data_IF_661037517445
#
_entry.id   IF_661037517445
#
_cell.length_a   1.000
_cell.length_b   1.000
_cell.length_c   1.000
_cell.angle_alpha   90.00
_cell.angle_beta   90.00
_cell.angle_gamma   90.00
#
_symmetry.space_group_name_H-M   'P 1'
#
loop_
_entity.id
_entity.type
_entity.pdbx_description
1 polymer ?
#
# COMPACT_ATOMS: atom_id res chain seq x y z
N UNK A 1 16.14 16.61 -21.98
CA UNK A 1 15.59 14.92 -21.51
C UNK A 1 15.29 14.39 -22.80
N UNK A 2 14.65 14.55 -23.41
CA UNK A 2 13.52 14.56 -25.09
C UNK A 2 14.23 14.78 -25.99
N UNK A 3 15.54 14.52 -26.14
CA UNK A 3 16.46 14.33 -26.84
C UNK A 3 17.30 13.33 -27.02
N UNK A 4 17.27 12.69 -25.69
CA UNK A 4 18.47 11.27 -25.28
C UNK A 4 17.03 10.16 -25.86
N UNK A 5 17.64 8.82 -26.40
CA UNK A 5 17.10 7.78 -26.35
C UNK A 5 16.67 6.83 -25.11
N UNK A 6 15.20 6.64 -24.95
CA UNK A 6 14.70 6.20 -23.77
C UNK A 6 15.38 5.42 -22.75
N UNK A 7 16.17 4.55 -23.36
CA UNK A 7 17.26 3.96 -22.43
C UNK A 7 18.23 5.12 -21.51
N UNK A 8 18.88 5.65 -22.18
CA UNK A 8 19.31 7.19 -21.46
C UNK A 8 18.53 7.96 -20.58
N UNK A 9 17.27 8.18 -21.04
CA UNK A 9 16.62 8.61 -20.25
C UNK A 9 15.90 7.71 -18.81
N UNK A 10 15.60 6.19 -18.83
CA UNK A 10 15.70 6.17 -17.79
C UNK A 10 17.11 5.49 -17.06
N UNK A 11 18.08 5.68 -17.26
CA UNK A 11 19.27 5.64 -16.27
C UNK A 11 18.87 7.05 -15.85
N UNK A 12 18.80 8.40 -16.46
CA UNK A 12 19.03 9.73 -16.04
C UNK A 12 18.19 9.73 -14.68
N UNK A 13 16.33 8.91 -14.99
CA UNK A 13 15.58 8.97 -13.88
C UNK A 13 15.31 8.24 -12.50
N UNK A 14 16.67 6.93 -12.97
CA UNK A 14 17.49 6.19 -11.57
C UNK A 14 18.20 7.23 -10.85
N UNK A 15 18.50 8.36 -11.06
CA UNK A 15 19.34 9.49 -10.47
C UNK A 15 18.49 10.42 -9.42
N UNK A 16 17.58 9.98 -9.91
CA UNK A 16 15.90 10.84 -8.95
C UNK A 16 15.19 10.30 -7.49
N UNK A 17 15.49 11.25 -6.64
CA UNK A 17 14.73 10.95 -5.25
C UNK A 17 12.92 10.68 -5.15
N UNK A 18 12.25 9.85 -4.34
CA UNK A 18 11.20 9.88 -4.45
C UNK A 18 10.16 11.00 -4.90
N UNK A 19 10.10 12.02 -4.37
CA UNK A 19 9.77 13.68 -4.95
C UNK A 19 9.93 14.04 -5.98
N UNK A 20 10.94 13.65 -6.81
CA UNK A 20 11.27 14.48 -7.97
C UNK A 20 10.56 13.11 -8.83
N UNK A 21 10.78 11.65 -9.18
CA UNK A 21 10.11 11.28 -10.45
C UNK A 21 8.60 11.52 -9.95
N UNK A 22 8.11 11.44 -9.00
CA UNK A 22 6.71 11.82 -8.64
C UNK A 22 6.30 13.06 -9.04
N UNK A 23 7.00 14.15 -8.90
CA UNK A 23 6.61 15.18 -9.70
C UNK A 23 6.93 15.54 -10.94
N UNK A 24 8.13 14.67 -11.34
CA UNK A 24 8.06 14.59 -13.13
C UNK A 24 7.17 13.98 -13.85
N UNK A 25 6.35 12.69 -13.25
CA UNK A 25 5.36 11.89 -13.36
C UNK A 25 4.07 12.67 -13.75
N UNK A 26 3.81 13.58 -13.13
CA UNK A 26 2.54 14.28 -12.73
C UNK A 26 2.87 16.10 -14.14
N UNK A 27 4.32 16.11 -13.83
CA UNK A 27 4.46 17.53 -14.78
C UNK A 27 4.21 17.57 -16.38
N UNK A 28 4.68 15.90 -16.67
CA UNK A 28 5.08 15.65 -18.24
C UNK A 28 4.38 14.65 -18.42
N UNK A 29 3.18 14.42 -19.16
CA UNK A 29 2.91 13.46 -20.28
C UNK A 29 4.05 12.40 -20.46
N UNK A 30 4.95 12.54 -21.28
CA UNK A 30 5.87 11.80 -21.97
C UNK A 30 6.68 11.43 -20.72
N UNK A 31 7.07 12.38 -19.65
CA UNK A 31 8.13 11.76 -18.69
C UNK A 31 6.87 10.38 -18.27
N UNK A 32 6.03 10.76 -17.83
CA UNK A 32 4.82 9.67 -17.10
C UNK A 32 4.56 8.31 -17.80
N UNK A 33 5.13 8.24 -19.31
CA UNK A 33 4.91 7.09 -20.11
C UNK A 33 6.07 6.57 -19.93
N UNK A 34 6.86 7.06 -20.25
CA UNK A 34 8.61 6.75 -19.74
C UNK A 34 8.73 6.17 -18.76
N UNK A 35 8.01 6.64 -17.79
CA UNK A 35 8.15 6.10 -16.24
C UNK A 35 7.88 4.96 -15.87
N UNK A 36 5.71 5.20 -16.60
CA UNK A 36 5.12 4.05 -16.23
C UNK A 36 6.20 2.98 -17.12
N UNK A 37 6.68 2.63 -18.64
CA UNK A 37 7.67 1.82 -19.03
C UNK A 37 8.05 1.27 -18.24
N UNK A 38 9.28 2.10 -17.36
CA UNK A 38 10.09 1.26 -16.77
C UNK A 38 10.05 1.17 -14.89
N UNK A 39 8.53 1.24 -15.00
CA UNK A 39 8.23 1.34 -13.42
C UNK A 39 9.09 0.70 -11.97
N UNK A 40 8.87 -0.64 -12.53
CA UNK A 40 9.31 -1.82 -12.11
C UNK A 40 11.36 -1.12 -11.81
N UNK A 41 11.97 -0.60 -12.37
CA UNK A 41 13.52 -0.39 -12.52
C UNK A 41 13.24 0.95 -11.98
N UNK A 42 12.43 1.74 -11.91
CA UNK A 42 12.11 3.00 -11.05
C UNK A 42 11.80 3.23 -9.43
N UNK A 43 11.25 2.35 -9.33
CA UNK A 43 10.34 2.11 -8.16
C UNK A 43 11.59 2.21 -6.69
N UNK A 44 11.54 3.29 -5.72
CA UNK A 44 11.93 3.53 -5.24
C UNK A 44 12.43 2.92 -3.22
N UNK A 45 11.76 2.38 -3.53
CA UNK A 45 11.38 1.14 -2.41
C UNK A 45 11.05 0.10 -3.30
N UNK A 46 11.68 -1.09 -3.37
CA UNK A 46 11.48 -2.43 -3.55
C UNK A 46 11.51 -3.21 -2.63
N UNK A 47 10.35 -3.26 -2.05
CA UNK A 47 10.09 -4.71 -1.06
C UNK A 47 9.90 -6.04 -1.81
N UNK A 48 11.01 -6.77 -1.32
CA UNK A 48 10.95 -8.56 -1.69
C UNK A 48 9.59 -9.05 -1.55
N UNK A 49 8.88 -8.88 -0.57
CA UNK A 49 7.68 -9.25 0.14
C UNK A 49 7.09 -8.35 0.79
N UNK A 50 4.87 -8.76 0.36
CA UNK A 50 4.49 -7.86 1.43
C UNK A 50 3.20 -8.83 1.87
N UNK A 51 3.17 -9.23 2.95
CA UNK A 51 2.40 -9.87 3.48
C UNK A 51 1.35 -9.13 4.30
N UNK A 52 -0.22 -9.75 4.33
CA UNK A 52 -1.21 -9.02 5.17
C UNK A 52 -0.96 -10.26 6.00
N UNK A 53 -1.27 -10.42 7.78
CA UNK A 53 -2.12 -10.79 8.32
C UNK A 53 -2.56 -10.44 9.59
N UNK A 54 -3.26 -11.24 10.25
CA UNK A 54 -3.91 -10.60 11.85
C UNK A 54 -2.98 -10.47 12.68
N UNK A 55 -3.13 -9.56 13.24
CA UNK A 55 -1.82 -8.96 14.50
C UNK A 55 -2.11 -9.84 15.70
N UNK A 56 -1.14 -10.78 15.75
CA UNK A 56 -0.98 -11.57 17.14
C UNK A 56 0.01 -10.89 18.14
N UNK A 57 -0.16 -10.32 19.01
CA UNK A 57 0.42 -9.92 20.04
C UNK A 57 1.57 -8.79 19.58
N UNK A 58 1.72 -7.90 18.85
CA UNK A 58 2.90 -7.12 18.58
C UNK A 58 2.49 -5.72 19.54
N UNK A 59 3.93 -5.46 19.96
CA UNK A 59 3.27 -4.08 20.44
C UNK A 59 2.82 -2.94 19.64
N UNK A 60 1.83 -2.60 19.79
CA UNK A 60 1.49 -0.96 19.20
C UNK A 60 2.25 0.14 19.48
N UNK A 61 3.05 0.21 18.30
CA UNK A 61 3.89 1.73 18.68
C UNK A 61 3.70 2.47 17.20
N UNK A 62 1.99 2.98 17.52
CA UNK A 62 1.96 4.08 15.92
C UNK A 62 2.94 5.00 16.16
N UNK A 63 3.80 5.35 15.06
CA UNK A 63 5.16 6.38 14.71
C UNK A 63 3.84 7.16 14.02
N UNK A 64 3.92 8.24 14.43
CA UNK A 64 3.44 9.38 13.47
C UNK A 64 3.85 9.85 12.93
N UNK A 65 3.92 9.88 11.15
CA UNK A 65 4.32 10.14 10.61
C UNK A 65 5.23 11.62 10.63
N UNK A 66 6.70 12.16 10.64
CA UNK A 66 6.83 13.44 10.48
C UNK A 66 6.78 14.30 9.49
N UNK A 67 6.07 14.77 9.69
CA UNK A 67 5.60 16.33 8.26
C UNK A 67 4.47 15.66 7.73
N UNK A 68 3.76 15.05 7.96
CA UNK A 68 2.77 14.49 6.74
C UNK A 68 1.42 15.96 6.67
N UNK A 69 1.37 16.46 5.89
CA UNK A 69 0.61 17.61 5.63
C UNK A 69 -0.66 17.33 4.93
N UNK A 70 -1.53 16.72 5.35
CA UNK A 70 -3.02 16.33 4.96
C UNK A 70 -3.93 17.04 5.37
N UNK A 71 -4.59 17.95 4.56
CA UNK A 71 -5.33 19.02 5.31
C UNK A 71 -6.71 18.61 5.47
N UNK A 72 -7.63 18.21 6.02
CA UNK A 72 -9.10 17.39 6.46
C UNK A 72 -9.91 18.97 6.37
N UNK A 73 -10.29 18.68 5.32
CA UNK A 73 -11.78 19.51 5.33
C UNK A 73 -12.87 19.40 6.41
N UNK A 74 -13.94 20.19 6.68
CA UNK A 74 -14.85 20.27 7.37
C UNK A 74 -15.69 18.94 6.96
N UNK A 75 -16.23 18.83 5.45
CA UNK A 75 -16.48 18.08 5.14
C UNK A 75 -16.67 16.79 5.09
N UNK A 76 -15.40 16.06 4.51
CA UNK A 76 -14.55 14.90 4.66
C UNK A 76 -14.11 14.49 6.56
N UNK A 77 -14.31 15.19 7.53
CA UNK A 77 -14.15 15.59 8.87
C UNK A 77 -15.53 14.81 8.98
N UNK A 78 -16.48 15.48 8.62
CA UNK A 78 -17.63 14.95 9.35
C UNK A 78 -18.02 13.24 8.57
N UNK A 79 -17.41 12.78 7.33
CA UNK A 79 -17.55 12.03 7.00
C UNK A 79 -16.74 10.70 7.39
N UNK A 80 -15.79 11.34 8.07
CA UNK A 80 -14.72 10.04 8.73
C UNK A 80 -15.70 9.90 9.81
N UNK A 81 -16.20 11.10 10.70
CA UNK A 81 -16.69 10.55 12.09
C UNK A 81 -18.30 9.70 11.78
N UNK A 82 -18.96 10.34 11.03
CA UNK A 82 -19.44 9.22 10.41
C UNK A 82 -19.35 7.59 10.52
N UNK A 83 -18.44 7.51 9.48
CA UNK A 83 -17.66 5.99 9.63
C UNK A 83 -17.48 5.42 10.73
N UNK A 84 -16.86 6.01 11.47
CA UNK A 84 -16.35 5.95 12.93
C UNK A 84 -17.28 5.68 13.88
N UNK A 85 -18.18 6.09 13.58
CA UNK A 85 -19.71 6.22 14.56
C UNK A 85 -20.33 4.87 14.36
N UNK A 86 -20.00 4.39 12.56
CA UNK A 86 -20.76 3.18 12.29
C UNK A 86 -20.23 2.04 12.07
N UNK A 87 -18.82 2.51 13.11
CA UNK A 87 -17.60 1.20 13.25
C UNK A 87 -17.24 0.59 11.77
N UNK A 88 -17.38 1.32 10.98
CA UNK A 88 -16.96 0.73 9.62
C UNK A 88 -15.41 0.26 9.45
N UNK A 89 -15.54 -1.38 8.99
CA UNK A 89 -14.37 -1.82 9.23
C UNK A 89 -13.13 -1.28 7.80
N UNK A 90 -11.75 -1.34 8.07
CA UNK A 90 -10.65 -0.76 7.21
C UNK A 90 -10.67 -2.31 6.33
N UNK A 91 -10.88 -3.68 7.02
CA UNK A 91 -10.71 -5.05 6.27
C UNK A 91 -11.79 -5.57 6.49
N UNK A 92 -11.79 -7.03 5.82
CA UNK A 92 -12.84 -7.75 6.15
C UNK A 92 -11.56 -9.13 5.86
N UNK A 93 -11.78 -9.58 7.06
CA UNK A 93 -11.49 -11.32 7.02
C UNK A 93 -12.20 -12.19 6.77
N UNK A 94 -11.89 -12.93 6.38
CA UNK A 94 -12.72 -14.32 5.72
C UNK A 94 -12.97 -15.18 6.21
N UNK A 95 -12.41 -15.36 7.21
CA UNK A 95 -12.75 -16.39 8.32
C UNK A 95 -13.73 -15.93 9.37
N UNK A 96 -14.79 -16.75 9.68
CA UNK A 96 -16.09 -16.78 10.61
C UNK A 96 -15.61 -16.29 12.10
N UNK A 97 -14.87 -16.90 12.14
CA UNK A 97 -13.92 -17.14 13.39
C UNK A 97 -12.85 -15.97 13.70
N UNK A 98 -13.06 -14.43 13.28
CA UNK A 98 -12.53 -13.48 14.21
C UNK A 98 -12.90 -13.52 15.36
N UNK A 99 -11.60 -13.93 16.38
CA UNK A 99 -11.94 -14.02 17.47
C UNK A 99 -11.97 -12.71 18.08
N UNK A 100 -13.43 -12.40 18.91
CA UNK A 100 -13.30 -10.94 19.20
C UNK A 100 -12.50 -9.58 19.79
N UNK A 101 -11.61 -10.50 20.13
CA UNK A 101 -10.30 -9.78 20.68
C UNK A 101 -9.53 -8.93 19.39
N UNK A 102 -9.66 -9.19 17.98
CA UNK A 102 -8.84 -8.82 16.88
C UNK A 102 -9.13 -7.34 16.80
N UNK A 103 -8.21 -6.10 17.08
CA UNK A 103 -8.13 -5.06 16.70
C UNK A 103 -7.36 -4.24 15.54
N UNK A 104 -6.35 -5.57 15.10
CA UNK A 104 -5.60 -4.78 14.20
C UNK A 104 -5.03 -5.54 13.47
N UNK A 105 -4.70 -5.30 11.91
CA UNK A 105 -3.32 -6.24 10.71
C UNK A 105 -2.38 -5.61 10.73
N UNK A 106 -1.52 -6.42 10.70
CA UNK A 106 -0.32 -6.69 10.59
C UNK A 106 0.39 -6.58 9.08
N UNK A 107 0.88 -6.03 8.16
CA UNK A 107 1.73 -5.68 7.28
C UNK A 107 3.13 -5.62 7.20
N UNK A 108 3.24 -7.02 6.87
CA UNK A 108 5.13 -7.88 6.97
C UNK A 108 5.06 -7.05 5.88
N UNK A 109 6.59 -6.55 5.63
CA UNK A 109 7.69 -6.10 4.48
C UNK A 109 8.97 -6.43 4.97
N UNK A 110 9.09 -8.17 3.61
CA UNK A 110 10.50 -8.17 3.68
C UNK A 110 11.44 -7.59 2.51
N UNK A 111 12.18 -6.83 3.31
CA UNK A 111 13.32 -6.00 2.82
C UNK A 111 14.63 -6.88 2.45
N UNK A 112 14.69 -6.71 0.83
CA UNK A 112 16.14 -7.35 0.48
C UNK A 112 17.27 -7.05 1.38
N UNK A 113 18.16 -7.82 1.07
CA UNK A 113 19.15 -8.16 2.01
C UNK A 113 20.30 -7.42 1.16
N UNK A 114 21.11 -6.90 1.46
CA UNK A 114 21.71 -6.30 0.92
C UNK A 114 23.24 -7.01 0.88
N UNK A 115 23.39 -8.28 2.29
CA UNK A 115 24.19 -9.07 2.26
C UNK A 115 23.69 -10.58 2.71
N UNK A 116 24.44 -11.54 1.88
CA UNK A 116 23.69 -13.07 2.38
C UNK A 116 24.14 -13.39 3.53
N UNK A 117 24.41 -12.93 4.56
CA UNK A 117 24.84 -13.63 5.75
C UNK A 117 24.38 -12.34 6.76
N UNK A 118 23.66 -11.65 6.73
CA UNK A 118 22.26 -11.68 7.91
C UNK A 118 20.97 -11.54 7.58
N UNK A 119 20.71 -12.49 8.26
CA UNK A 119 18.93 -12.49 8.28
C UNK A 119 18.28 -11.49 7.73
N UNK A 120 17.43 -12.14 7.08
CA UNK A 120 16.09 -11.12 6.93
C UNK A 120 15.65 -9.95 7.80
N UNK A 121 15.90 -8.92 7.03
CA UNK A 121 15.22 -7.38 7.65
C UNK A 121 13.80 -7.15 7.51
N UNK A 122 13.06 -7.28 8.39
CA UNK A 122 11.21 -7.16 8.30
C UNK A 122 11.19 -5.67 8.83
N UNK A 123 10.73 -5.51 8.00
CA UNK A 123 9.71 -4.08 8.25
C UNK A 123 8.16 -4.47 9.16
N UNK A 124 7.46 -4.08 9.48
CA UNK A 124 6.42 -4.30 10.06
C UNK A 124 5.58 -2.78 10.05
N UNK A 125 4.28 -2.76 9.93
CA UNK A 125 2.95 -2.12 9.68
C UNK A 125 2.13 -2.59 10.14
N UNK A 126 1.38 -1.44 11.35
CA UNK A 126 -0.04 -2.12 11.98
C UNK A 126 -0.90 -1.36 11.80
N UNK A 127 -1.99 -1.52 11.29
CA UNK A 127 -3.28 -0.74 11.24
C UNK A 127 -4.52 -1.29 11.74
N UNK A 128 -5.34 -0.52 12.50
CA UNK A 128 -6.55 -0.92 13.25
C UNK A 128 -7.67 -1.53 12.27
N UNK A 129 -8.41 -2.19 12.81
CA UNK A 129 -9.87 -3.22 11.53
C UNK A 129 -10.77 -2.15 11.57
N UNK A 130 -10.57 -1.35 12.74
CA UNK A 130 -11.76 -0.17 12.63
C UNK A 130 -11.00 1.23 13.59
N UNK A 131 -10.74 1.67 12.67
CA UNK A 131 -10.35 2.95 13.14
C UNK A 131 -11.09 3.99 14.25
N UNK A 132 -10.72 4.39 15.69
CA UNK A 132 -12.07 4.77 16.90
C UNK A 132 -11.47 6.16 16.50
N UNK A 133 -10.48 6.92 15.69
CA UNK A 133 -10.12 8.41 15.96
C UNK A 133 -9.60 9.00 14.58
N UNK A 134 -9.39 10.00 14.59
CA UNK A 134 -9.37 11.13 13.07
C UNK A 134 -8.24 11.04 13.27
N UNK A 135 -7.50 10.95 14.32
CA UNK A 135 -5.39 10.60 14.44
C UNK A 135 -5.52 9.63 13.56
N UNK A 136 -6.05 8.15 14.11
CA UNK A 136 -6.02 6.55 13.36
C UNK A 136 -6.42 6.98 12.16
N UNK A 137 -7.23 7.53 11.32
CA UNK A 137 -7.45 7.62 10.12
C UNK A 137 -6.83 8.03 9.49
N UNK A 138 -5.82 9.13 9.99
CA UNK A 138 -4.75 10.43 9.33
C UNK A 138 -3.83 9.20 9.29
N UNK A 139 -3.54 8.38 9.85
CA UNK A 139 -2.47 7.38 10.66
C UNK A 139 -2.53 6.13 9.26
N UNK A 140 -3.86 5.87 8.99
CA UNK A 140 -4.10 4.81 8.00
C UNK A 140 -3.87 5.42 6.49
N UNK A 141 -4.35 6.39 6.84
CA UNK A 141 -4.33 7.28 5.13
C UNK A 141 -3.25 7.40 4.67
N UNK A 142 -2.17 7.95 5.71
CA UNK A 142 -0.43 7.77 5.28
C UNK A 142 0.00 6.55 5.18
N UNK A 143 -0.22 5.56 5.95
CA UNK A 143 0.34 4.63 5.60
C UNK A 143 -0.07 3.48 4.41
N UNK A 144 -1.34 4.02 4.05
CA UNK A 144 -2.22 3.11 2.46
C UNK A 144 -1.52 3.99 1.56
N UNK A 145 -1.04 5.42 1.42
CA UNK A 145 -0.95 6.16 0.56
C UNK A 145 0.61 5.82 0.34
N UNK A 146 1.73 5.48 1.35
CA UNK A 146 2.63 4.91 1.16
C UNK A 146 2.72 3.24 0.55
N UNK A 147 2.04 2.72 1.44
CA UNK A 147 1.87 1.71 0.63
C UNK A 147 1.69 1.24 -1.24
N UNK A 148 0.51 2.37 -1.53
CA UNK A 148 0.07 2.12 -2.99
C UNK A 148 1.46 2.82 -3.60
N UNK A 149 2.53 3.58 -3.40
CA UNK A 149 3.72 4.19 -4.00
C UNK A 149 4.85 3.07 -3.86
N UNK A 150 4.86 1.92 -2.78
CA UNK A 150 5.67 1.25 -2.91
C UNK A 150 5.81 -0.04 -3.94
N UNK A 151 6.94 -0.28 -4.33
CA UNK A 151 6.42 -1.56 -5.04
C UNK A 151 7.08 -3.10 -4.28
N UNK A 152 6.37 -4.01 -5.14
CA UNK A 152 6.96 -5.39 -4.36
C UNK A 152 7.02 -6.06 -5.22
N UNK A 153 7.98 -7.13 -5.17
CA UNK A 153 8.15 -8.11 -5.61
C UNK A 153 6.78 -9.51 -6.09
N UNK A 154 6.47 -9.68 -4.04
CA UNK A 154 5.77 -10.21 -4.14
C UNK A 154 4.84 -10.21 -3.41
N UNK A 155 3.40 -9.80 -3.25
CA UNK A 155 1.99 -9.68 -2.32
C UNK A 155 1.44 -10.79 -1.93
N UNK A 156 0.98 -10.99 -0.51
CA UNK A 156 0.87 -12.27 0.27
C UNK A 156 -0.73 -11.40 0.51
N UNK A 157 -1.93 -11.87 0.59
CA UNK A 157 -2.97 -11.97 1.18
C UNK A 157 -3.53 -12.97 1.92
N UNK A 158 -3.37 -12.83 3.07
CA UNK A 158 -4.44 -14.21 4.06
C UNK A 158 -5.75 -13.98 4.22
N UNK A 159 -6.42 -14.30 3.83
CA UNK A 159 -8.17 -14.14 4.19
C UNK A 159 -8.46 -13.02 4.92
N UNK A 160 -7.86 -11.49 3.87
CA UNK A 160 -8.05 -10.12 4.28
C UNK A 160 -8.24 -9.45 3.19
N UNK A 161 -9.18 -8.60 3.09
CA UNK A 161 -8.95 -8.13 1.70
C UNK A 161 -9.89 -6.52 2.47
N UNK A 162 -9.25 -5.69 1.79
CA UNK A 162 -9.71 -3.88 2.06
C UNK A 162 -11.18 -4.16 2.10
N UNK A 163 -11.32 -2.85 2.67
CA UNK A 163 -13.11 -2.67 2.61
C UNK A 163 -13.57 -1.09 1.54
N UNK A 164 -13.95 -1.82 0.26
CA UNK A 164 -13.78 -0.56 -0.39
C UNK A 164 -14.29 0.83 -0.08
N UNK A 165 -15.34 0.61 0.60
CA UNK A 165 -16.07 1.54 1.10
C UNK A 165 -15.27 2.48 1.84
N UNK A 166 -14.12 2.15 2.90
CA UNK A 166 -13.54 2.86 3.79
C UNK A 166 -12.19 3.24 2.54
N UNK A 167 -11.72 2.39 1.60
CA UNK A 167 -10.61 3.20 0.88
C UNK A 167 -11.05 4.09 -0.03
N UNK A 168 -12.68 4.34 -0.37
CA UNK A 168 -12.91 5.43 -1.03
C UNK A 168 -13.45 6.58 -0.14
N UNK A 169 -13.80 5.97 1.32
CA UNK A 169 -13.53 7.42 2.14
C UNK A 169 -12.81 8.27 2.44
N UNK A 170 -11.22 7.02 2.72
CA UNK A 170 -9.99 7.70 2.59
C UNK A 170 -9.56 8.50 1.88
N UNK A 171 -9.53 8.47 0.11
CA UNK A 171 -9.14 8.91 -0.92
C UNK A 171 -10.34 9.79 -2.22
N UNK A 172 -11.48 9.43 -1.82
CA UNK A 172 -12.29 9.84 -3.30
C UNK A 172 -11.87 11.23 -3.38
N UNK A 173 -11.55 12.36 -2.54
CA UNK A 173 -11.22 13.76 -2.96
C UNK A 173 -10.01 13.42 -3.47
N UNK A 174 -8.70 12.51 -3.57
CA UNK A 174 -7.77 12.59 -4.44
C UNK A 174 -7.96 11.57 -5.38
N UNK A 175 -7.70 11.92 -6.76
CA UNK A 175 -7.91 11.41 -7.83
C UNK A 175 -6.18 11.00 -8.33
N UNK A 176 -5.22 12.11 -7.53
CA UNK A 176 -4.17 11.78 -7.76
C UNK A 176 -2.99 10.58 -7.31
N UNK A 177 -3.90 9.70 -6.25
CA UNK A 177 -3.04 8.88 -5.64
C UNK A 177 -3.48 7.21 -6.40
N UNK A 178 -2.37 6.84 -6.63
CA UNK A 178 -3.08 4.86 -6.97
C UNK A 178 -4.19 4.42 -5.82
N UNK A 179 -4.82 3.80 -6.19
CA UNK A 179 -5.14 2.80 -4.81
C UNK A 179 -4.93 1.33 -5.24
N UNK A 180 -3.94 0.70 -6.07
CA UNK A 180 -3.28 -0.48 -6.10
C UNK A 180 -1.99 -0.61 -6.01
N UNK A 181 -1.70 -1.75 -5.04
CA UNK A 181 -0.24 -1.70 -5.39
C UNK A 181 0.41 -2.36 -6.27
N UNK A 182 1.74 -2.16 -6.74
CA UNK A 182 2.15 -2.11 -7.97
C UNK A 182 3.11 -3.30 -7.49
N UNK A 183 2.54 -4.32 -7.88
CA UNK A 183 2.86 -5.61 -7.36
C UNK A 183 3.25 -6.76 -8.55
N UNK A 184 3.95 -7.60 -8.69
CA UNK A 184 4.77 -8.18 -9.67
C UNK A 184 4.29 -9.94 -9.68
N UNK A 185 4.07 -9.60 -8.49
CA UNK A 185 3.08 -11.37 -8.34
C UNK A 185 2.08 -11.46 -7.19
N UNK A 186 1.02 -11.70 -7.23
CA UNK A 186 0.00 -11.60 -6.29
C UNK A 186 -0.33 -13.20 -5.60
N UNK A 187 -0.48 -13.53 -4.54
CA UNK A 187 -0.99 -14.64 -3.86
C UNK A 187 -1.97 -14.23 -3.13
N UNK A 188 -3.65 -14.93 -3.28
CA UNK A 188 -4.46 -14.44 -2.21
C UNK A 188 -4.59 -16.07 -1.86
N UNK A 189 -4.58 -16.07 -0.61
CA UNK A 189 -5.06 -17.46 -0.02
C UNK A 189 -6.53 -17.84 1.07
N UNK A 190 -6.85 -18.07 0.34
CA UNK A 190 -8.33 -18.44 0.88
C UNK A 190 -8.47 -19.58 2.00
N UNK A 191 -8.86 -19.91 3.02
CA UNK A 191 -9.46 -20.50 3.77
C UNK A 191 -7.58 -21.67 3.72
N UNK A 192 -7.75 -22.74 4.28
CA UNK A 192 -6.43 -23.96 4.56
C UNK A 192 -5.93 -24.06 3.39
N UNK A 193 -6.42 -24.16 2.23
CA UNK A 193 -5.46 -25.15 1.22
C UNK A 193 -5.68 -24.33 0.02
N UNK A 194 -6.20 -23.45 -0.73
CA UNK A 194 -6.61 -23.03 -1.63
C UNK A 194 -5.36 -21.09 -1.37
N UNK A 195 -4.40 -21.32 -2.21
CA UNK A 195 -3.57 -20.26 -2.66
C UNK A 195 -4.01 -20.00 -4.59
N UNK A 196 -4.56 -18.78 -4.45
CA UNK A 196 -5.18 -18.36 -6.12
C UNK A 196 -3.24 -17.70 -6.42
N UNK A 197 -2.48 -17.65 -7.07
CA UNK A 197 -1.65 -16.89 -7.57
C UNK A 197 -2.15 -16.41 -8.71
N UNK A 198 -2.46 -14.85 -9.61
CA UNK A 198 -3.02 -14.69 -10.19
C UNK A 198 -2.19 -14.06 -11.66
N UNK A 199 -0.77 -14.57 -11.11
CA UNK A 199 -0.06 -14.73 -12.74
C UNK A 199 -0.72 -16.41 -12.96
N UNK A 200 -1.20 -16.76 -12.62
CA UNK A 200 -1.60 -18.23 -13.71
C UNK A 200 -3.15 -18.36 -14.13
N UNK A 201 -3.55 -17.43 -13.28
CA UNK A 201 -5.06 -16.81 -13.84
C UNK A 201 -5.17 -16.16 -15.29
N UNK A 202 -3.91 -14.96 -15.50
CA UNK A 202 -4.17 -14.04 -16.60
C UNK A 202 -5.15 -12.87 -16.43
N UNK A 203 -5.21 -12.58 -15.24
CA UNK A 203 -6.36 -11.56 -14.80
C UNK A 203 -5.82 -10.56 -14.54
N UNK A 204 -6.05 -9.03 -15.01
CA UNK A 204 -5.33 -8.15 -14.30
C UNK A 204 -5.25 -7.79 -12.79
N UNK A 205 -4.09 -8.30 -12.28
CA UNK A 205 -3.59 -7.98 -10.75
C UNK A 205 -4.14 -6.76 -10.29
N UNK A 206 -4.94 -5.79 -11.21
CA UNK A 206 -5.43 -3.51 -11.11
C UNK A 206 -6.72 -3.86 -10.56
N UNK A 207 -7.67 -5.32 -10.54
CA UNK A 207 -8.69 -5.26 -10.78
C UNK A 207 -9.52 -5.88 -8.82
N UNK A 208 -8.27 -6.16 -8.51
CA UNK A 208 -8.53 -6.57 -6.79
C UNK A 208 -9.08 -5.16 -5.91
N UNK A 209 -9.26 -4.07 -6.15
CA UNK A 209 -8.68 -3.40 -4.90
C UNK A 209 -10.01 -2.13 -5.21
#
# INVERSE_FOLDING_TARGET
MFSLPPEVQFDVLKCLDFEQLFSLKQANFYIRNLINKYEGGLARIAIYRLRMTVAERFYKKYIKPENYDFILNDQLKEEWEKAMAESIPLFFHGVEHIQDDMESIAFLMEMPDSDESSGLRFGQLILPIIPKTIEEMIFVRYCLEQLFNWFFHCAEFDNIIFNPKMINLLFDNDKTIPRQFHVQELTLVAGNDMKVSLRDTGLPINEIF
#
